data_IF_598718905482
#
_entry.id   IF_598718905482
#
_cell.length_a   1.000
_cell.length_b   1.000
_cell.length_c   1.000
_cell.angle_alpha   90.00
_cell.angle_beta   90.00
_cell.angle_gamma   90.00
#
_symmetry.space_group_name_H-M   'P 1'
#
loop_
_entity.id
_entity.type
_entity.pdbx_description
1 polymer ?
#
# COMPACT_ATOMS: atom_id res chain seq x y z
N UNK A 1 13.06 4.54 -3.36
CA UNK A 1 13.55 6.24 -3.10
C UNK A 1 14.01 6.46 -2.06
N UNK A 2 12.46 6.39 -1.10
CA UNK A 2 12.87 7.09 0.23
C UNK A 2 13.42 6.31 1.38
N UNK A 3 13.53 4.75 1.14
CA UNK A 3 14.67 4.01 1.96
C UNK A 3 16.07 4.52 1.79
N UNK A 4 16.46 4.67 0.11
CA UNK A 4 17.92 5.51 -0.28
C UNK A 4 17.94 6.95 0.39
N UNK A 5 16.88 7.57 0.03
CA UNK A 5 16.89 9.36 0.74
C UNK A 5 17.16 9.14 2.00
N UNK A 6 16.62 8.49 3.33
CA UNK A 6 17.21 8.35 4.29
C UNK A 6 18.76 7.78 4.62
N UNK A 7 18.99 6.70 3.55
CA UNK A 7 20.31 6.69 3.54
C UNK A 7 21.73 7.77 3.26
N UNK A 8 20.90 9.12 2.82
CA UNK A 8 22.00 10.12 2.69
C UNK A 8 21.85 10.11 1.15
N UNK A 9 21.31 9.42 0.27
CA UNK A 9 21.51 9.32 -1.05
C UNK A 9 20.52 10.63 -2.03
N UNK A 10 20.83 11.60 -2.93
CA UNK A 10 19.70 11.90 -3.72
C UNK A 10 19.47 10.78 -4.92
N UNK A 11 18.53 11.05 -4.77
CA UNK A 11 17.83 10.31 -5.82
C UNK A 11 16.73 11.31 -6.71
N UNK A 12 16.54 10.92 -8.34
CA UNK A 12 15.80 10.87 -8.99
C UNK A 12 14.88 9.97 -9.56
N UNK A 13 13.87 9.73 -9.53
CA UNK A 13 12.33 8.47 -9.74
C UNK A 13 12.04 9.79 -11.01
N UNK A 14 11.88 8.50 -12.40
CA UNK A 14 11.70 8.63 -13.04
C UNK A 14 10.06 7.52 -13.46
N UNK A 15 8.98 8.24 -13.25
CA UNK A 15 7.63 8.06 -13.42
C UNK A 15 6.83 8.34 -14.86
N UNK A 16 6.40 7.55 -15.55
CA UNK A 16 5.32 7.00 -16.54
C UNK A 16 4.41 7.95 -16.54
N UNK A 17 3.78 7.66 -15.48
CA UNK A 17 2.48 8.27 -15.30
C UNK A 17 1.86 9.79 -14.74
N UNK A 18 1.47 10.82 -15.69
CA UNK A 18 1.58 12.31 -15.15
C UNK A 18 1.35 12.25 -13.84
N UNK A 19 -0.07 11.75 -13.10
CA UNK A 19 -0.55 11.35 -11.53
C UNK A 19 -0.05 9.51 -11.23
N UNK A 20 1.23 9.28 -10.48
CA UNK A 20 1.24 7.89 -10.05
C UNK A 20 0.68 7.72 -9.22
N UNK A 21 -0.62 7.88 -8.57
CA UNK A 21 -1.37 7.65 -7.66
C UNK A 21 -3.03 7.74 -8.43
N UNK A 22 -3.12 7.94 -9.29
CA UNK A 22 -4.26 7.55 -10.72
C UNK A 22 -4.87 6.13 -10.20
N UNK A 23 -6.08 5.98 -10.45
CA UNK A 23 -7.17 4.63 -10.87
C UNK A 23 -6.43 4.20 -11.63
N UNK A 24 -6.43 3.30 -11.96
CA UNK A 24 -5.73 2.05 -13.08
C UNK A 24 -6.49 1.14 -12.70
N UNK A 25 -7.57 1.16 -13.27
CA UNK A 25 -8.41 -0.37 -13.65
C UNK A 25 -7.55 -1.87 -14.47
N UNK A 26 -6.56 -1.89 -14.85
CA UNK A 26 -5.90 -2.85 -15.11
C UNK A 26 -4.69 -3.29 -14.14
N UNK A 27 -4.83 -2.78 -13.07
CA UNK A 27 -4.08 -2.99 -11.59
C UNK A 27 -5.30 -3.22 -10.69
N UNK A 28 -4.47 -3.79 -9.53
CA UNK A 28 -5.07 -4.29 -8.25
C UNK A 28 -5.78 -3.36 -7.49
N UNK A 29 -6.90 -2.82 -7.58
CA UNK A 29 -7.94 -1.92 -6.48
C UNK A 29 -7.63 -1.81 -5.15
N UNK A 30 -7.66 -2.89 -4.46
CA UNK A 30 -7.23 -3.22 -2.60
C UNK A 30 -6.34 -3.59 -2.74
N UNK A 31 -4.93 -3.12 -1.84
CA UNK A 31 -4.09 -3.92 -1.41
C UNK A 31 -4.12 -4.14 0.30
N UNK A 32 -3.96 -5.59 0.82
CA UNK A 32 -4.01 -5.92 2.24
C UNK A 32 -2.35 -5.55 2.21
N UNK A 33 -2.12 -4.63 3.24
CA UNK A 33 -0.74 -4.65 3.92
C UNK A 33 -0.34 -5.41 5.02
N UNK A 34 0.12 -6.52 5.09
CA UNK A 34 0.10 -7.82 5.88
C UNK A 34 1.38 -7.52 6.92
N UNK A 35 2.04 -8.54 7.42
CA UNK A 35 3.52 -7.69 8.40
C UNK A 35 4.49 -7.59 8.01
N UNK A 36 4.81 -8.15 6.94
CA UNK A 36 6.27 -7.69 6.20
C UNK A 36 6.38 -6.52 5.67
N UNK A 37 5.24 -6.24 5.59
CA UNK A 37 4.57 -4.86 4.73
C UNK A 37 4.93 -3.92 5.60
N UNK A 38 3.98 -4.13 6.51
CA UNK A 38 3.98 -2.89 8.00
C UNK A 38 5.14 -2.70 8.36
N UNK A 39 6.45 -4.14 8.34
CA UNK A 39 7.75 -4.05 9.05
C UNK A 39 8.19 -3.13 8.31
N UNK A 40 8.63 -3.19 6.79
CA UNK A 40 9.13 -2.08 6.13
C UNK A 40 8.78 -0.71 5.80
N UNK A 41 7.68 -0.72 6.28
CA UNK A 41 7.05 1.00 6.43
C UNK A 41 7.17 1.67 8.02
N UNK A 42 7.18 0.70 8.93
CA UNK A 42 7.70 1.15 10.46
C UNK A 42 9.26 1.35 10.20
N UNK A 43 10.12 0.50 9.09
CA UNK A 43 11.39 0.90 9.66
C UNK A 43 11.70 2.00 8.43
N UNK A 44 11.13 2.54 7.55
CA UNK A 44 10.81 3.78 6.52
C UNK A 44 10.64 4.69 7.48
N UNK A 45 9.39 5.28 8.26
CA UNK A 45 8.84 6.23 8.99
C UNK A 45 8.14 5.43 10.48
N UNK A 46 8.02 5.53 11.36
CA UNK A 46 7.19 5.17 12.86
C UNK A 46 5.86 5.81 12.45
N UNK A 47 6.02 7.20 11.47
CA UNK A 47 4.39 7.43 12.18
C UNK A 47 3.63 7.13 10.79
N UNK A 48 4.11 6.83 9.67
CA UNK A 48 3.32 6.05 8.53
C UNK A 48 2.29 5.31 8.47
N UNK A 49 2.80 4.26 9.71
CA UNK A 49 1.62 3.02 9.88
C UNK A 49 0.61 3.93 10.95
N UNK A 50 0.52 5.25 11.15
CA UNK A 50 -0.87 5.72 12.06
C UNK A 50 -1.23 6.30 10.97
N UNK A 51 -0.35 7.05 9.70
CA UNK A 51 -1.27 7.77 8.68
C UNK A 51 -2.22 6.91 7.74
N UNK A 52 -1.57 5.42 7.45
CA UNK A 52 -2.03 4.13 7.31
C UNK A 52 -3.40 3.66 7.71
N UNK A 53 -3.11 3.91 9.28
CA UNK A 53 -4.45 2.86 9.76
C UNK A 53 -5.40 3.77 9.78
N UNK A 54 -5.59 5.31 9.53
CA UNK A 54 -6.56 6.34 9.49
C UNK A 54 -7.18 6.44 8.31
N UNK A 55 -6.47 5.59 7.28
CA UNK A 55 -7.33 5.49 5.89
C UNK A 55 -7.49 4.10 5.10
N UNK A 56 -7.22 3.28 6.64
CA UNK A 56 -7.32 1.52 6.12
C UNK A 56 -8.71 1.24 6.93
N UNK A 57 -8.77 0.06 6.15
CA UNK A 57 -9.74 -1.44 7.32
C UNK A 57 -8.97 -2.33 7.94
N UNK A 58 -8.96 -2.57 8.99
CA UNK A 58 -8.68 -3.86 9.53
C UNK A 58 -9.25 -5.26 9.60
N UNK A 59 -8.27 -6.21 9.13
CA UNK A 59 -8.85 -7.75 8.61
C UNK A 59 -8.59 -8.23 9.83
N UNK A 60 -9.79 -8.59 10.29
CA UNK A 60 -10.12 -8.93 11.90
C UNK A 60 -10.57 -10.64 11.73
N UNK A 61 -11.21 -10.88 10.64
CA UNK A 61 -11.56 -12.10 9.88
C UNK A 61 -11.79 -12.82 8.69
N UNK A 62 -11.49 -13.73 8.28
CA UNK A 62 -11.68 -14.05 6.81
C UNK A 62 -13.00 -15.24 6.69
N UNK A 63 -13.95 -14.81 5.72
CA UNK A 63 -14.78 -15.76 5.63
C UNK A 63 -14.32 -16.52 3.72
N UNK A 64 -14.38 -17.43 3.71
CA UNK A 64 -14.02 -18.28 2.36
C UNK A 64 -15.59 -19.02 2.22
N UNK A 65 -16.53 -18.54 0.93
CA UNK A 65 -17.70 -18.60 0.77
C UNK A 65 -17.50 -19.16 -0.74
N UNK A 66 -18.44 -20.32 -1.10
CA UNK A 66 -18.56 -21.68 -2.37
C UNK A 66 -19.87 -20.88 -2.73
N UNK A 67 -19.87 -20.48 -4.06
CA UNK A 67 -21.31 -20.92 -4.78
C UNK A 67 -21.60 -21.78 -5.55
N UNK A 68 -21.93 -22.56 -4.73
CA UNK A 68 -22.98 -23.92 -5.98
C UNK A 68 -24.16 -23.60 -6.19
N UNK A 69 -24.47 -24.71 -7.46
CA UNK A 69 -26.08 -25.02 -7.53
C UNK A 69 -26.62 -25.28 -6.59
N UNK A 70 -26.24 -25.55 -5.02
CA UNK A 70 -26.93 -25.82 -4.16
C UNK A 70 -27.30 -24.80 -3.03
N UNK A 71 -26.58 -23.84 -3.66
CA UNK A 71 -26.82 -22.50 -2.86
C UNK A 71 -24.96 -22.03 -2.49
N UNK A 72 -24.99 -20.87 -1.35
CA UNK A 72 -24.12 -20.56 -0.99
C UNK A 72 -23.53 -21.18 0.31
N UNK A 73 -22.55 -21.67 0.70
CA UNK A 73 -21.48 -22.16 1.53
C UNK A 73 -20.67 -21.55 1.73
N UNK A 74 -20.92 -20.86 3.54
CA UNK A 74 -20.10 -20.12 4.10
C UNK A 74 -18.73 -20.98 5.39
N UNK A 75 -17.79 -20.55 5.11
CA UNK A 75 -16.60 -20.92 6.50
C UNK A 75 -15.65 -19.89 6.89
N UNK A 76 -15.92 -19.47 8.08
CA UNK A 76 -15.23 -18.46 8.94
C UNK A 76 -13.63 -18.95 8.75
N UNK A 77 -12.64 -18.30 8.39
CA UNK A 77 -11.33 -18.99 8.33
C UNK A 77 -10.68 -18.13 9.64
N UNK A 78 -10.41 -18.58 11.24
CA UNK A 78 -9.88 -17.93 12.03
C UNK A 78 -8.47 -17.22 11.37
N UNK A 79 -7.88 -16.04 11.79
CA UNK A 79 -6.80 -15.51 11.77
C UNK A 79 -5.62 -16.24 12.42
N UNK A 80 -4.60 -16.90 11.35
CA UNK A 80 -3.54 -17.52 12.86
C UNK A 80 -2.87 -16.64 14.07
N UNK A 81 -3.10 -15.31 13.95
CA UNK A 81 -2.39 -14.76 15.05
C UNK A 81 -3.48 -13.44 15.27
N UNK A 82 -4.91 -13.59 15.85
CA UNK A 82 -5.63 -12.53 16.19
C UNK A 82 -4.86 -11.28 16.43
N UNK A 83 -3.62 -10.77 17.26
CA UNK A 83 -3.04 -9.93 17.53
C UNK A 83 -2.02 -8.90 16.05
N UNK A 84 -1.93 -9.99 15.39
CA UNK A 84 -1.44 -9.22 13.53
C UNK A 84 -2.62 -8.81 13.05
N UNK A 85 -3.17 -7.36 12.96
CA UNK A 85 -3.95 -6.87 12.12
C UNK A 85 -3.38 -6.46 10.98
N UNK A 86 -3.56 -6.56 9.28
CA UNK A 86 -3.27 -6.64 8.56
C UNK A 86 -4.79 -5.67 7.98
N UNK A 87 -4.03 -4.71 7.25
CA UNK A 87 -4.45 -3.35 6.90
C UNK A 87 -5.29 -3.10 5.27
N UNK A 88 -6.57 -3.22 5.10
CA UNK A 88 -7.00 -2.97 3.39
C UNK A 88 -7.14 -1.93 3.34
N UNK A 89 -6.38 -1.42 1.61
CA UNK A 89 -6.60 -0.25 1.48
C UNK A 89 -6.92 0.22 0.20
N UNK A 90 -6.97 1.28 -0.86
CA UNK A 90 -7.17 1.32 -2.38
C UNK A 90 -6.00 1.52 -2.81
N UNK A 91 -5.49 1.08 -3.66
CA UNK A 91 -3.96 1.10 -4.29
C UNK A 91 -3.37 2.54 -4.27
N UNK A 92 -4.34 3.74 -5.06
CA UNK A 92 -4.23 4.89 -4.93
C UNK A 92 -4.00 5.41 -4.00
N UNK A 93 -4.70 5.44 -2.68
CA UNK A 93 -4.86 6.08 -1.24
C UNK A 93 -3.30 5.60 -0.92
N UNK A 94 -2.73 3.91 -1.19
CA UNK A 94 -1.21 3.64 -0.57
C UNK A 94 0.14 4.65 -1.07
N UNK A 95 -0.67 4.40 -2.54
CA UNK A 95 0.20 5.33 -3.26
C UNK A 95 0.52 6.97 -3.20
N UNK A 96 -1.01 7.37 -3.03
CA UNK A 96 -0.55 9.04 -2.47
C UNK A 96 0.21 8.94 -1.16
N UNK A 97 -0.16 8.63 -0.01
CA UNK A 97 0.73 8.09 0.74
C UNK A 97 1.63 8.20 0.85
N UNK A 98 2.52 7.16 -0.23
CA UNK A 98 3.87 7.04 -0.11
C UNK A 98 4.79 8.19 -1.29
N UNK A 99 3.89 8.64 -2.30
CA UNK A 99 4.20 10.16 -3.30
C UNK A 99 3.87 11.28 -2.00
N UNK A 100 3.04 11.45 -1.57
CA UNK A 100 3.24 12.90 -0.48
C UNK A 100 4.61 12.62 0.46
N UNK A 101 4.72 12.18 1.07
CA UNK A 101 6.64 11.72 1.35
C UNK A 101 7.62 11.69 0.58
N UNK A 102 7.26 10.87 -0.63
CA UNK A 102 8.87 11.27 -1.38
C UNK A 102 8.42 12.53 -1.96
N UNK A 103 7.51 13.36 -2.05
CA UNK A 103 7.91 14.87 -2.49
C UNK A 103 7.82 15.80 -1.65
N UNK A 104 7.61 15.24 -0.06
CA UNK A 104 8.22 16.36 0.69
C UNK A 104 9.77 16.16 1.09
N UNK A 105 10.43 14.59 0.84
CA UNK A 105 11.88 14.59 0.97
C UNK A 105 12.62 15.18 0.51
N UNK A 106 13.91 16.21 0.69
CA UNK A 106 14.41 17.39 0.09
C UNK A 106 15.99 16.63 -1.17
N UNK A 107 16.04 15.71 -0.57
CA UNK A 107 16.69 14.75 -1.57
C UNK A 107 16.37 13.61 -2.59
N UNK A 108 14.86 13.74 -2.54
CA UNK A 108 13.96 13.16 -3.82
C UNK A 108 13.57 13.95 -4.77
N UNK A 109 14.32 14.07 -6.05
CA UNK A 109 13.21 14.57 -7.31
C UNK A 109 12.07 13.19 -8.03
N UNK A 110 11.16 14.11 -7.94
CA UNK A 110 9.64 12.95 -9.25
C UNK A 110 10.16 13.62 -10.12
N UNK A 111 10.12 12.67 -11.26
CA UNK A 111 9.75 13.15 -13.04
C UNK A 111 8.70 12.44 -13.22
N UNK A 112 7.14 13.02 -13.19
CA UNK A 112 6.30 12.30 -13.95
C UNK A 112 6.09 12.41 -15.32
N UNK A 113 4.78 11.44 -16.02
CA UNK A 113 4.49 11.83 -17.33
C UNK A 113 6.11 11.63 -18.55
N UNK A 114 6.90 10.58 -18.00
CA UNK A 114 8.43 10.39 -18.58
C UNK A 114 7.96 9.61 -19.63
N UNK A 115 7.91 9.90 -21.32
CA UNK A 115 8.43 9.29 -22.09
C UNK A 115 9.34 8.66 -22.30
N UNK A 116 9.43 7.21 -21.88
CA UNK A 116 10.96 6.25 -22.00
C UNK A 116 10.59 6.43 -23.75
N UNK A 117 11.81 6.46 -24.42
CA UNK A 117 11.98 6.15 -25.49
C UNK A 117 12.51 4.71 -25.87
#
# INVERSE_FOLDING_TARGET
ALMLAKEGWKVTVVEKNEDPAHYDPGRGFMYLIDGRGQACLGELDPFFMAELRGVSVDMTAASVAALTPAGLKERNVPMKDPTRKSYWLPRHVFVSLLLKRARSHESIRIISGAALE
#
